data_IF_122363262963
#
_entry.id   IF_122363262963
#
_cell.length_a   1.000
_cell.length_b   1.000
_cell.length_c   1.000
_cell.angle_alpha   90.00
_cell.angle_beta   90.00
_cell.angle_gamma   90.00
#
_symmetry.space_group_name_H-M   'P 1'
#
loop_
_entity.id
_entity.type
_entity.pdbx_description
1 polymer ?
#
# COMPACT_ATOMS: atom_id res chain seq x y z
N UNK A 1 7.66 2.34 42.65
CA UNK A 1 6.29 3.94 41.81
C UNK A 1 6.03 3.50 40.91
N UNK A 2 4.95 3.13 40.40
CA UNK A 2 4.35 3.69 38.74
C UNK A 2 4.45 5.13 38.90
N UNK A 3 4.64 6.33 37.76
CA UNK A 3 4.29 6.71 37.68
C UNK A 3 2.88 6.85 37.10
N UNK A 4 1.86 7.27 37.72
CA UNK A 4 0.62 7.33 36.95
C UNK A 4 0.78 8.72 36.21
N UNK A 5 0.68 8.34 34.71
CA UNK A 5 0.91 9.44 33.48
C UNK A 5 -0.50 10.17 33.58
N UNK A 6 -0.64 11.02 33.95
CA UNK A 6 -1.98 11.77 33.60
C UNK A 6 -2.48 12.09 32.18
N UNK A 7 -3.71 11.25 32.27
CA UNK A 7 -4.46 11.61 31.01
C UNK A 7 -4.63 12.45 29.97
N UNK A 8 -4.07 13.40 29.48
CA UNK A 8 -4.64 14.08 28.57
C UNK A 8 -5.64 14.45 27.34
N UNK A 9 -5.95 15.71 26.87
CA UNK A 9 -7.12 15.77 26.22
C UNK A 9 -6.53 15.49 24.54
N UNK A 10 -7.49 14.82 23.92
CA UNK A 10 -6.56 14.44 22.73
C UNK A 10 -6.99 16.04 21.41
N UNK A 11 -5.85 16.13 20.58
CA UNK A 11 -6.32 17.25 20.17
C UNK A 11 -7.44 17.36 19.26
N UNK A 12 -8.03 18.59 18.87
CA UNK A 12 -9.52 18.23 18.45
C UNK A 12 -9.21 18.01 16.53
N UNK A 13 -9.96 17.02 16.82
CA UNK A 13 -9.78 16.73 15.20
C UNK A 13 -10.97 17.98 14.41
N UNK A 14 -10.09 18.38 13.28
CA UNK A 14 -11.05 19.91 12.43
C UNK A 14 -11.72 19.29 11.74
N UNK A 15 -13.16 19.04 11.96
CA UNK A 15 -14.06 18.82 10.92
C UNK A 15 -14.25 19.22 9.86
N UNK A 16 -13.87 20.64 9.18
CA UNK A 16 -13.68 20.73 8.21
C UNK A 16 -12.40 20.62 7.24
N UNK A 17 -11.58 20.18 7.84
CA UNK A 17 -10.53 19.64 7.21
C UNK A 17 -10.27 18.36 6.87
N UNK A 18 -11.75 17.36 7.54
CA UNK A 18 -12.16 15.76 7.50
C UNK A 18 -13.31 16.10 6.06
N UNK A 19 -14.09 16.95 6.10
CA UNK A 19 -15.14 17.19 4.86
C UNK A 19 -14.51 17.34 3.63
N UNK A 20 -13.49 18.14 4.09
CA UNK A 20 -13.01 18.83 2.72
C UNK A 20 -11.76 17.44 2.19
N UNK A 21 -11.80 16.06 2.91
CA UNK A 21 -10.38 15.10 2.35
C UNK A 21 -11.81 14.58 2.05
N UNK A 22 -13.09 14.08 2.25
CA UNK A 22 -13.82 13.52 2.31
C UNK A 22 -14.67 14.12 1.04
N UNK A 23 -14.92 15.29 0.86
CA UNK A 23 -15.59 16.12 -0.15
C UNK A 23 -16.82 16.24 0.30
N UNK A 24 -17.51 16.26 1.12
CA UNK A 24 -18.86 15.94 1.97
C UNK A 24 -19.13 16.56 3.39
N UNK A 25 -20.35 16.39 4.03
CA UNK A 25 -20.39 16.99 5.15
C UNK A 25 -19.96 15.69 5.69
N UNK A 26 -19.67 15.40 7.00
CA UNK A 26 -19.42 14.33 8.10
C UNK A 26 -20.60 14.02 9.11
N UNK A 27 -21.23 12.87 9.46
CA UNK A 27 -22.49 12.49 10.41
C UNK A 27 -21.75 12.42 11.85
N UNK A 28 -20.34 11.66 11.79
CA UNK A 28 -20.17 10.95 13.16
C UNK A 28 -18.34 10.52 12.96
N UNK A 29 -18.05 12.33 13.84
CA UNK A 29 -16.66 12.54 14.20
C UNK A 29 -15.95 11.49 14.65
N UNK A 30 -16.58 10.47 15.55
CA UNK A 30 -15.37 9.86 16.37
C UNK A 30 -15.14 8.94 15.38
N UNK A 31 -15.86 8.19 14.19
CA UNK A 31 -15.39 7.37 13.72
C UNK A 31 -13.95 7.63 12.59
N UNK A 32 -14.04 9.06 12.39
CA UNK A 32 -12.69 9.52 11.65
C UNK A 32 -11.60 9.78 12.96
N UNK A 33 -11.77 10.37 14.44
CA UNK A 33 -11.06 10.17 15.79
C UNK A 33 -10.13 8.94 15.42
N UNK A 34 -11.44 8.19 15.90
CA UNK A 34 -10.88 6.53 16.11
C UNK A 34 -10.10 5.73 14.66
N UNK A 35 -10.17 6.55 13.30
CA UNK A 35 -9.27 5.78 12.28
C UNK A 35 -7.66 7.05 12.30
N UNK A 36 -8.26 7.93 13.44
CA UNK A 36 -6.23 8.31 13.72
C UNK A 36 -5.98 7.91 14.47
N UNK A 37 -6.21 7.18 15.30
CA UNK A 37 -6.22 6.38 16.41
C UNK A 37 -5.26 5.26 17.05
N UNK A 38 -3.89 5.47 16.58
CA UNK A 38 -2.73 4.46 16.88
C UNK A 38 -3.04 3.73 18.32
N UNK A 39 -2.65 2.87 19.08
CA UNK A 39 -3.02 1.79 19.93
C UNK A 39 -2.20 2.05 20.93
N UNK A 40 -1.25 3.13 21.09
CA UNK A 40 -0.79 3.56 22.08
C UNK A 40 -1.13 5.10 22.75
N UNK A 41 -1.80 5.80 21.35
CA UNK A 41 -2.95 6.88 21.76
C UNK A 41 -3.87 6.62 23.38
N UNK A 42 -4.30 5.42 23.40
CA UNK A 42 -5.33 5.19 24.55
C UNK A 42 -4.75 4.89 25.74
N UNK A 43 -3.15 4.93 25.82
CA UNK A 43 -3.01 4.87 27.34
C UNK A 43 -2.91 6.74 27.66
N UNK A 44 -2.42 7.31 26.76
CA UNK A 44 -1.92 9.29 26.48
C UNK A 44 -2.94 9.77 26.76
N UNK A 45 -4.35 9.62 25.95
CA UNK A 45 -5.22 10.45 26.02
C UNK A 45 -6.37 9.93 26.45
N UNK A 46 -7.80 11.14 27.18
CA UNK A 46 -8.77 10.65 27.82
C UNK A 46 -9.49 10.42 26.39
N UNK A 47 -10.47 9.31 27.06
CA UNK A 47 -11.54 9.64 25.65
C UNK A 47 -11.75 8.49 24.72
N UNK A 48 -10.94 8.79 24.39
CA UNK A 48 -10.18 7.39 23.42
C UNK A 48 -10.58 6.29 23.64
N UNK A 49 -12.08 5.66 22.95
CA UNK A 49 -12.21 3.71 23.84
C UNK A 49 -11.89 2.92 22.94
N UNK A 50 -11.05 2.91 21.52
CA UNK A 50 -10.50 2.02 20.54
C UNK A 50 -9.41 2.79 19.49
N UNK A 51 -8.60 2.14 19.26
CA UNK A 51 -7.74 2.29 18.16
C UNK A 51 -8.43 2.23 16.80
N UNK A 52 -7.38 1.91 15.64
CA UNK A 52 -8.38 2.08 14.15
C UNK A 52 -7.80 0.84 14.12
N UNK A 53 -7.84 -0.71 14.37
CA UNK A 53 -7.39 -1.28 14.40
C UNK A 53 -8.44 -2.55 13.44
N UNK A 54 -9.62 -2.00 14.23
CA UNK A 54 -11.36 -2.51 13.49
C UNK A 54 -11.80 -2.03 12.61
N UNK A 55 -11.53 -0.62 12.82
CA UNK A 55 -11.92 -0.05 11.14
C UNK A 55 -11.27 -0.06 10.27
N UNK A 56 -9.67 -0.33 10.12
CA UNK A 56 -9.06 -1.01 8.97
C UNK A 56 -9.11 -2.30 8.80
N UNK A 57 -9.71 -3.31 9.35
CA UNK A 57 -10.32 -4.78 9.11
C UNK A 57 -11.65 -4.41 8.31
N UNK A 58 -12.39 -3.29 8.70
CA UNK A 58 -13.41 -3.27 7.55
C UNK A 58 -12.91 -2.37 6.57
N UNK A 59 -11.86 -1.79 5.87
CA UNK A 59 -11.91 -0.56 5.23
C UNK A 59 -11.12 -1.77 4.38
N UNK A 60 -10.36 -2.29 4.65
CA UNK A 60 -9.48 -3.48 3.94
C UNK A 60 -10.51 -4.36 2.81
N UNK A 61 -11.81 -5.35 3.47
CA UNK A 61 -12.47 -5.17 2.79
C UNK A 61 -13.38 -4.31 1.84
N UNK A 62 -13.69 -3.08 2.44
CA UNK A 62 -14.81 -2.23 1.50
C UNK A 62 -13.57 -1.74 0.49
N UNK A 63 -12.37 -1.24 0.57
CA UNK A 63 -11.30 -1.11 -0.44
C UNK A 63 -11.22 -2.42 -1.32
N UNK A 64 -11.25 -3.45 -1.01
CA UNK A 64 -10.97 -4.29 -1.94
C UNK A 64 -11.98 -4.96 -2.93
N UNK A 65 -13.38 -4.68 -1.97
CA UNK A 65 -14.78 -5.12 -3.02
C UNK A 65 -14.76 -3.63 -3.82
N UNK A 66 -14.45 -2.62 -3.76
CA UNK A 66 -14.22 -0.93 -4.70
C UNK A 66 -13.07 -1.41 -5.63
N UNK A 67 -11.89 -1.80 -5.44
CA UNK A 67 -11.45 -1.98 -6.48
C UNK A 67 -11.54 -3.04 -7.22
N UNK A 68 -11.87 -4.46 -6.81
CA UNK A 68 -12.41 -5.70 -7.36
C UNK A 68 -13.28 -5.27 -8.36
N UNK A 69 -14.35 -4.40 -7.87
CA UNK A 69 -15.44 -4.14 -8.68
C UNK A 69 -15.18 -3.08 -9.82
N UNK A 70 -14.28 -2.27 -9.86
CA UNK A 70 -13.93 -1.33 -10.56
C UNK A 70 -13.14 -2.47 -11.61
N UNK A 71 -12.09 -3.07 -10.98
CA UNK A 71 -11.02 -3.91 -12.73
C UNK A 71 -12.05 -4.57 -12.87
N UNK A 72 -13.08 -5.44 -12.60
CA UNK A 72 -14.17 -6.44 -13.58
C UNK A 72 -14.37 -5.45 -14.06
N UNK A 73 -15.54 -4.32 -14.02
CA UNK A 73 -16.32 -3.69 -14.92
C UNK A 73 -15.52 -2.55 -16.22
N UNK A 74 -14.13 -2.37 -15.77
CA UNK A 74 -13.13 -2.00 -16.67
C UNK A 74 -12.36 -2.96 -17.63
N UNK A 75 -11.87 -3.96 -17.39
CA UNK A 75 -11.42 -5.23 -18.10
C UNK A 75 -11.98 -6.22 -18.25
N UNK A 76 -13.12 -6.16 -18.98
CA UNK A 76 -14.22 -7.26 -19.10
C UNK A 76 -13.35 -8.39 -20.11
N UNK A 77 -12.58 -8.30 -20.33
CA UNK A 77 -11.78 -8.81 -22.08
C UNK A 77 -10.85 -9.43 -21.32
N UNK A 78 -10.10 -9.23 -19.95
CA UNK A 78 -9.02 -9.56 -19.37
C UNK A 78 -9.35 -11.12 -18.27
N UNK A 79 -8.22 -11.73 -18.47
CA UNK A 79 -8.36 -13.18 -17.54
C UNK A 79 -7.95 -12.94 -15.87
N UNK A 80 -8.61 -13.68 -15.42
CA UNK A 80 -8.91 -13.50 -13.66
C UNK A 80 -7.62 -13.31 -13.41
N UNK A 81 -6.22 -14.16 -13.96
CA UNK A 81 -4.77 -13.93 -13.58
C UNK A 81 -4.30 -12.43 -13.55
N UNK A 82 -5.10 -11.53 -14.70
CA UNK A 82 -4.73 -9.79 -15.25
C UNK A 82 -5.34 -9.31 -13.66
N UNK A 83 -6.49 -9.60 -13.47
CA UNK A 83 -7.14 -8.77 -13.02
C UNK A 83 -6.92 -9.03 -11.16
N UNK A 84 -6.50 -10.01 -10.96
CA UNK A 84 -5.74 -10.46 -9.26
C UNK A 84 -4.27 -10.21 -9.30
N UNK A 85 -3.65 -9.68 -10.25
CA UNK A 85 -2.40 -8.76 -10.21
C UNK A 85 -2.97 -7.46 -10.07
N UNK A 86 -3.97 -7.04 -11.14
CA UNK A 86 -4.05 -5.67 -10.65
C UNK A 86 -4.52 -5.06 -9.40
N UNK A 87 -5.51 -6.16 -9.08
CA UNK A 87 -5.91 -5.68 -7.39
C UNK A 87 -4.58 -5.69 -6.45
N UNK A 88 -3.83 -6.16 -6.50
CA UNK A 88 -2.85 -6.77 -5.95
C UNK A 88 -2.10 -5.24 -5.97
N UNK A 89 -1.51 -4.94 -6.83
CA UNK A 89 -1.11 -3.89 -7.29
C UNK A 89 -1.38 -2.12 -6.49
N UNK A 90 -2.94 -2.04 -6.92
CA UNK A 90 -3.76 -1.34 -6.21
C UNK A 90 -3.56 -1.23 -4.37
N UNK A 91 -3.91 -2.43 -4.30
CA UNK A 91 -4.53 -1.98 -2.74
C UNK A 91 -2.57 -2.66 -2.05
N UNK A 92 -2.13 -3.07 -2.44
CA UNK A 92 -0.66 -3.42 -1.90
C UNK A 92 -0.11 -2.07 -0.71
N UNK A 93 0.53 -2.57 -0.08
CA UNK A 93 0.84 -1.38 1.42
C UNK A 93 2.00 -0.19 0.42
N UNK A 94 2.39 -0.66 0.15
CA UNK A 94 3.07 0.64 -0.64
C UNK A 94 2.74 1.65 -1.41
N UNK A 95 1.31 1.10 -2.10
CA UNK A 95 0.26 2.40 -2.73
C UNK A 95 -0.34 2.99 -2.17
N UNK A 96 -0.74 2.17 -0.83
CA UNK A 96 -1.83 2.89 0.20
C UNK A 96 -1.13 3.59 0.70
N UNK A 97 0.24 3.59 1.49
CA UNK A 97 1.31 4.51 2.09
C UNK A 97 1.83 5.87 1.10
N UNK A 98 1.95 5.43 0.21
CA UNK A 98 2.15 6.99 -1.21
C UNK A 98 0.87 7.61 -1.00
N UNK A 99 -0.32 7.13 -0.93
CA UNK A 99 -1.85 7.32 -1.37
C UNK A 99 -1.99 8.51 0.26
N UNK A 100 -1.73 7.81 1.60
CA UNK A 100 -1.77 8.34 2.71
C UNK A 100 -0.84 9.70 2.77
N UNK A 101 0.05 9.12 2.31
CA UNK A 101 1.12 10.58 1.92
C UNK A 101 0.68 11.80 1.28
N UNK A 102 0.26 11.44 0.12
CA UNK A 102 -0.16 12.68 -0.82
C UNK A 102 -1.51 13.09 -0.16
N UNK A 103 -2.31 12.46 0.96
CA UNK A 103 -3.55 13.29 1.37
C UNK A 103 -3.27 13.82 2.55
N UNK A 104 -1.55 13.48 3.01
CA UNK A 104 -1.79 13.88 3.93
C UNK A 104 -2.07 13.53 5.59
N UNK A 105 -2.32 12.18 5.32
CA UNK A 105 -3.24 11.67 6.62
C UNK A 105 -2.18 11.70 7.89
N UNK A 106 -1.09 11.43 7.70
CA UNK A 106 0.29 10.96 8.56
C UNK A 106 -0.04 12.48 9.69
N UNK A 107 -0.62 13.74 9.49
CA UNK A 107 -0.89 14.55 10.38
C UNK A 107 -1.39 14.32 11.65
N UNK A 108 -2.75 13.44 11.19
CA UNK A 108 -3.68 13.50 11.87
C UNK A 108 -3.83 12.49 12.67
N UNK A 109 -2.85 11.59 13.20
CA UNK A 109 -2.25 10.16 13.56
C UNK A 109 -1.95 10.81 15.14
N UNK A 110 -2.79 10.22 15.91
CA UNK A 110 -2.92 10.06 17.21
C UNK A 110 -1.93 9.10 17.86
N UNK A 111 -0.78 9.65 18.37
CA UNK A 111 0.11 8.47 19.10
C UNK A 111 0.77 9.07 20.70
N UNK A 112 1.27 8.27 21.41
CA UNK A 112 1.99 8.25 22.89
C UNK A 112 3.08 9.14 22.84
N UNK A 113 3.88 9.68 23.51
CA UNK A 113 5.20 10.29 22.58
C UNK A 113 6.11 9.72 22.63
N UNK A 114 6.44 8.16 22.82
CA UNK A 114 7.81 7.54 22.28
C UNK A 114 7.36 7.18 20.64
N UNK A 115 5.90 6.87 20.32
CA UNK A 115 5.69 6.91 18.59
C UNK A 115 5.90 8.09 17.66
N UNK A 116 5.67 9.57 18.35
CA UNK A 116 6.00 10.59 17.74
C UNK A 116 7.36 10.97 17.54
N UNK A 117 8.49 10.52 19.28
CA UNK A 117 9.29 10.57 18.74
C UNK A 117 10.10 9.86 18.02
N UNK A 118 9.83 8.54 17.68
CA UNK A 118 10.62 7.50 16.80
C UNK A 118 9.70 7.84 15.60
N UNK A 119 8.82 8.87 15.24
CA UNK A 119 8.40 8.74 13.71
C UNK A 119 7.25 7.86 13.32
N UNK A 120 6.83 7.07 13.97
CA UNK A 120 5.81 5.88 13.71
C UNK A 120 4.90 6.57 12.86
N UNK A 121 4.30 7.94 13.00
CA UNK A 121 3.45 8.24 12.14
C UNK A 121 3.84 8.41 10.85
N UNK A 122 5.10 8.30 10.19
CA UNK A 122 5.63 8.53 8.76
C UNK A 122 6.05 6.60 8.53
N UNK A 123 6.05 5.45 9.11
CA UNK A 123 5.88 3.90 9.22
C UNK A 123 5.12 3.60 7.81
N UNK A 124 5.64 2.91 6.93
CA UNK A 124 4.57 2.79 5.61
C UNK A 124 3.32 1.77 5.91
N UNK A 125 3.83 0.59 7.16
CA UNK A 125 2.58 -0.36 7.90
C UNK A 125 1.09 0.95 8.29
N UNK A 126 1.52 2.08 9.48
CA UNK A 126 1.25 2.52 10.07
C UNK A 126 -0.17 3.40 8.57
N UNK A 127 0.89 3.65 7.76
CA UNK A 127 0.09 5.08 6.98
C UNK A 127 -0.75 3.91 6.15
N UNK A 128 -0.65 2.88 5.33
CA UNK A 128 -1.53 1.97 5.05
C UNK A 128 -2.61 1.39 5.84
N UNK A 129 -2.57 0.99 7.19
CA UNK A 129 -3.65 1.07 7.83
C UNK A 129 -4.70 2.19 8.04
N UNK A 130 -4.06 3.13 8.13
CA UNK A 130 -4.80 4.56 8.59
C UNK A 130 -5.67 5.20 7.16
N UNK A 131 -5.08 4.61 6.11
CA UNK A 131 -5.59 4.93 4.97
C UNK A 131 -6.71 3.89 4.84
N UNK A 132 -6.91 2.78 5.09
CA UNK A 132 -7.80 1.69 5.23
C UNK A 132 -8.75 2.07 6.32
N UNK A 133 -8.54 2.09 7.38
CA UNK A 133 -9.13 3.20 8.68
C UNK A 133 -10.58 3.88 8.08
N UNK A 134 -9.51 5.05 7.29
CA UNK A 134 -10.48 6.25 6.96
C UNK A 134 -11.38 5.76 6.08
N UNK A 135 -10.96 5.23 5.00
CA UNK A 135 -12.22 4.32 4.26
C UNK A 135 -13.31 3.96 4.85
N UNK A 136 -13.35 2.85 5.75
CA UNK A 136 -14.03 2.19 6.73
C UNK A 136 -14.77 3.21 7.51
N UNK A 137 -14.43 4.29 8.11
CA UNK A 137 -15.08 5.07 8.68
C UNK A 137 -15.90 5.76 7.31
N UNK A 138 -15.45 5.95 6.86
CA UNK A 138 -16.23 6.91 5.34
C UNK A 138 -17.32 5.60 5.28
N UNK A 139 -17.24 4.57 4.73
CA UNK A 139 -18.15 3.51 4.68
C UNK A 139 -19.13 3.40 5.90
N UNK A 140 -18.98 3.55 7.46
CA UNK A 140 -19.88 3.11 8.39
C UNK A 140 -20.68 4.72 8.25
N UNK A 141 -19.86 5.43 8.33
CA UNK A 141 -20.72 7.31 8.26
C UNK A 141 -21.65 7.60 7.06
N UNK A 142 -21.29 6.96 6.32
CA UNK A 142 -21.76 7.80 4.47
C UNK A 142 -22.52 7.19 3.93
N UNK A 143 -21.83 5.53 4.15
CA UNK A 143 -22.05 4.51 2.93
C UNK A 143 -20.98 4.40 1.84
N UNK A 144 -21.36 3.24 1.03
CA UNK A 144 -20.67 2.97 -0.27
C UNK A 144 -20.51 3.92 -1.58
N UNK A 145 -21.27 4.53 -1.67
CA UNK A 145 -20.93 5.59 -2.71
C UNK A 145 -20.22 6.90 -2.36
N UNK A 146 -20.04 6.98 -0.76
CA UNK A 146 -19.61 8.24 -0.23
C UNK A 146 -18.00 7.26 -0.56
N UNK A 147 -17.82 6.35 0.28
CA UNK A 147 -16.31 5.05 -0.12
C UNK A 147 -15.71 5.24 -1.36
N UNK A 148 -16.64 4.87 -2.23
CA UNK A 148 -16.18 4.29 -3.30
C UNK A 148 -15.58 5.79 -4.32
N UNK A 149 -16.15 7.13 -4.55
CA UNK A 149 -16.19 8.09 -4.40
C UNK A 149 -14.66 8.63 -3.40
N UNK A 150 -14.28 8.62 -2.62
CA UNK A 150 -13.38 9.05 -2.29
C UNK A 150 -12.21 8.33 -2.20
N UNK A 151 -11.79 7.08 -2.57
CA UNK A 151 -11.03 5.80 -2.81
C UNK A 151 -10.33 5.98 -4.33
N UNK A 152 -11.30 6.52 -5.27
CA UNK A 152 -11.17 6.86 -6.46
C UNK A 152 -10.41 8.30 -6.45
N UNK A 153 -10.99 8.95 -5.85
CA UNK A 153 -10.39 10.56 -5.70
C UNK A 153 -8.76 10.53 -5.43
N UNK A 154 -8.60 9.49 -4.51
CA UNK A 154 -7.62 9.41 -3.68
C UNK A 154 -6.64 8.76 -4.80
N UNK A 155 -6.97 7.46 -5.25
CA UNK A 155 -5.92 7.32 -6.21
C UNK A 155 -5.86 7.48 -7.71
N UNK A 156 -6.54 9.00 -8.12
CA UNK A 156 -6.11 9.93 -8.77
C UNK A 156 -4.61 10.77 -8.54
N UNK A 157 -4.42 10.74 -7.06
CA UNK A 157 -2.90 11.30 -6.97
C UNK A 157 -1.47 10.59 -6.82
N UNK A 158 -2.00 9.31 -7.03
CA UNK A 158 -0.63 8.66 -7.26
C UNK A 158 -0.81 7.84 -8.53
N UNK A 159 0.50 7.73 -8.94
CA UNK A 159 0.36 6.98 -10.33
C UNK A 159 0.40 5.52 -10.16
N UNK A 160 -0.06 4.63 -10.47
CA UNK A 160 -0.69 3.09 -10.23
C UNK A 160 -0.04 2.50 -11.40
N UNK A 161 0.79 1.97 -12.00
CA UNK A 161 1.28 0.96 -13.31
C UNK A 161 0.51 -0.17 -12.99
N UNK A 162 -0.07 -0.62 -13.61
CA UNK A 162 -1.01 -1.88 -13.75
C UNK A 162 -0.27 -2.92 -14.44
N UNK A 163 0.50 -2.71 -15.28
CA UNK A 163 1.24 -3.42 -16.25
C UNK A 163 2.11 -4.29 -15.06
N UNK A 164 1.88 -5.85 -15.65
CA UNK A 164 2.91 -6.81 -14.69
C UNK A 164 4.92 -6.92 -14.61
N UNK A 165 4.59 -6.37 -13.49
CA UNK A 165 6.28 -6.23 -13.26
C UNK A 165 7.15 -7.17 -12.69
N UNK A 166 6.21 -8.20 -12.80
CA UNK A 166 6.56 -9.56 -12.08
C UNK A 166 8.03 -9.94 -13.26
N UNK A 167 8.45 -9.43 -13.86
CA UNK A 167 9.70 -10.21 -15.10
C UNK A 167 9.89 -11.45 -14.91
N UNK A 168 10.48 -11.67 -13.68
CA UNK A 168 11.33 -13.37 -13.14
C UNK A 168 10.00 -13.93 -13.73
N UNK A 169 8.55 -13.78 -13.26
CA UNK A 169 7.54 -14.92 -12.93
C UNK A 169 7.30 -14.68 -14.88
N UNK A 170 7.02 -13.71 -15.45
CA UNK A 170 6.92 -13.80 -16.92
C UNK A 170 7.97 -14.47 -17.72
N UNK A 171 9.42 -14.55 -17.52
CA UNK A 171 10.21 -15.03 -17.72
C UNK A 171 10.05 -16.77 -17.50
N UNK A 172 10.36 -16.94 -16.34
CA UNK A 172 9.94 -18.67 -16.13
C UNK A 172 8.13 -19.05 -16.84
N UNK A 173 7.05 -18.40 -16.74
CA UNK A 173 6.23 -18.60 -17.74
C UNK A 173 6.56 -18.71 -18.77
N UNK A 174 6.92 -18.21 -19.95
CA UNK A 174 7.46 -18.15 -21.33
C UNK A 174 8.62 -19.23 -21.46
N UNK A 175 9.52 -19.31 -20.88
CA UNK A 175 10.16 -20.76 -20.65
C UNK A 175 9.33 -22.08 -20.37
N UNK A 176 8.72 -22.07 -19.31
CA UNK A 176 8.07 -23.30 -19.23
C UNK A 176 6.95 -23.51 -20.84
N UNK A 177 6.37 -22.42 -21.06
CA UNK A 177 5.41 -22.57 -22.57
C UNK A 177 6.16 -22.98 -23.33
N UNK A 178 7.46 -22.71 -23.93
CA UNK A 178 8.37 -23.33 -24.52
C UNK A 178 9.09 -24.32 -24.48
N UNK A 179 8.98 -25.05 -23.54
CA UNK A 179 9.28 -26.30 -22.99
C UNK A 179 11.30 -26.09 -22.67
N UNK A 180 11.49 -25.03 -22.41
CA UNK A 180 12.75 -24.70 -22.17
C UNK A 180 12.99 -24.92 -20.93
N UNK A 181 14.34 -25.12 -20.35
CA UNK A 181 14.84 -24.93 -18.73
C UNK A 181 14.37 -23.69 -18.31
N UNK A 182 14.06 -23.67 -17.03
CA UNK A 182 13.98 -22.69 -16.20
C UNK A 182 15.35 -21.55 -16.36
N UNK A 183 14.72 -20.51 -16.10
CA UNK A 183 15.95 -19.39 -16.03
C UNK A 183 16.67 -19.00 -14.94
N UNK A 184 18.20 -19.02 -14.97
CA UNK A 184 18.89 -19.25 -13.87
C UNK A 184 19.55 -17.83 -13.99
N UNK A 185 19.69 -17.70 -12.44
CA UNK A 185 20.20 -15.85 -12.37
C UNK A 185 21.53 -16.06 -11.77
N UNK A 186 22.67 -15.80 -12.32
CA UNK A 186 24.15 -15.58 -11.87
C UNK A 186 24.17 -14.30 -11.76
N UNK A 187 25.24 -13.81 -10.22
CA UNK A 187 25.54 -12.45 -9.86
C UNK A 187 26.67 -13.09 -10.77
N UNK A 188 26.84 -11.93 -11.57
CA UNK A 188 28.58 -11.36 -12.13
C UNK A 188 29.07 -10.94 -11.44
N UNK A 189 28.57 -9.59 -10.62
CA UNK A 189 29.77 -8.81 -9.70
C UNK A 189 28.86 -8.14 -8.77
N UNK A 190 29.40 -7.75 -7.87
CA UNK A 190 28.61 -7.23 -6.86
C UNK A 190 30.01 -5.55 -6.57
N UNK A 191 29.60 -4.20 -6.92
CA UNK A 191 30.23 -3.41 -6.58
C UNK A 191 30.50 -2.72 -4.85
N UNK A 192 31.44 -1.97 -4.84
CA UNK A 192 31.64 -1.86 -3.76
C UNK A 192 30.75 -0.74 -3.23
N UNK A 193 30.05 0.13 -3.66
CA UNK A 193 28.36 0.79 -3.65
C UNK A 193 27.35 0.21 -3.31
N UNK A 194 27.69 -1.69 -3.03
CA UNK A 194 26.42 -2.15 -2.90
C UNK A 194 25.82 -2.53 -4.31
N UNK A 195 25.46 -2.10 -4.92
CA UNK A 195 25.57 -2.39 -6.48
C UNK A 195 25.47 -4.17 -7.07
N UNK A 196 24.68 -4.70 -7.48
CA UNK A 196 24.37 -6.13 -8.29
C UNK A 196 24.56 -5.57 -9.73
N UNK A 197 25.28 -6.67 -9.87
CA UNK A 197 25.22 -6.96 -11.26
C UNK A 197 24.78 -8.32 -11.30
N UNK A 198 23.58 -8.43 -12.18
CA UNK A 198 23.28 -10.36 -12.47
C UNK A 198 23.03 -10.98 -13.69
N UNK A 199 23.49 -11.55 -14.55
CA UNK A 199 22.86 -11.95 -15.77
C UNK A 199 22.13 -13.19 -15.23
N UNK A 200 20.95 -12.81 -16.71
CA UNK A 200 19.61 -13.93 -16.38
C UNK A 200 19.94 -15.40 -17.78
N UNK A 201 20.14 -16.66 -17.84
CA UNK A 201 20.91 -17.53 -18.38
C UNK A 201 19.36 -18.67 -18.79
N UNK A 202 19.29 -18.14 -19.91
CA UNK A 202 18.19 -19.49 -20.87
C UNK A 202 18.90 -20.66 -21.46
N UNK A 203 18.53 -21.93 -20.95
CA UNK A 203 19.10 -23.10 -22.29
C UNK A 203 20.82 -22.48 -22.34
N UNK A 204 21.37 -22.21 -21.08
CA UNK A 204 22.85 -22.35 -21.25
C UNK A 204 23.19 -20.82 -21.76
N UNK A 205 22.35 -20.02 -22.98
CA UNK A 205 22.10 -19.03 -23.12
C UNK A 205 22.43 -17.72 -22.62
N UNK A 206 23.05 -16.46 -22.09
CA UNK A 206 22.74 -15.61 -21.65
C UNK A 206 22.00 -14.61 -22.19
N UNK A 207 20.90 -13.93 -21.96
CA UNK A 207 19.24 -13.80 -22.25
C UNK A 207 19.24 -12.00 -22.26
N UNK A 208 19.75 -11.69 -21.42
CA UNK A 208 19.39 -10.52 -20.21
C UNK A 208 20.65 -10.21 -19.18
N UNK A 209 20.59 -8.87 -18.94
CA UNK A 209 21.67 -8.49 -17.81
C UNK A 209 20.63 -7.34 -16.90
N UNK A 210 21.42 -7.29 -15.74
CA UNK A 210 20.37 -6.54 -14.89
C UNK A 210 21.46 -5.67 -13.41
N UNK A 211 20.84 -4.61 -13.22
CA UNK A 211 21.76 -3.98 -12.13
C UNK A 211 20.82 -3.41 -11.11
N UNK A 212 21.05 -3.58 -10.10
CA UNK A 212 20.40 -2.61 -9.04
C UNK A 212 21.09 -3.34 -7.66
N UNK A 213 21.07 -1.94 -6.52
CA UNK A 213 21.07 -2.25 -5.21
C UNK A 213 20.76 -3.28 -4.23
N UNK A 214 19.63 -4.30 -4.64
CA UNK A 214 19.04 -5.68 -4.12
C UNK A 214 19.17 -6.47 -5.57
N UNK A 215 20.14 -7.51 -4.91
CA UNK A 215 19.69 -8.85 -5.82
C UNK A 215 18.55 -9.20 -6.91
N UNK A 216 17.43 -9.25 -5.22
CA UNK A 216 15.96 -9.38 -5.86
C UNK A 216 15.50 -8.00 -7.30
N UNK A 217 15.90 -7.18 -7.14
CA UNK A 217 16.10 -5.66 -8.09
C UNK A 217 16.66 -6.07 -9.75
N UNK A 218 17.82 -6.25 -9.38
CA UNK A 218 18.53 -6.95 -10.37
C UNK A 218 18.19 -7.74 -11.13
N UNK A 219 17.85 -9.19 -10.43
CA UNK A 219 17.27 -10.49 -11.16
C UNK A 219 16.04 -9.73 -11.60
N UNK A 220 15.37 -9.08 -11.24
CA UNK A 220 13.73 -8.33 -12.03
C UNK A 220 14.31 -7.62 -13.04
N UNK A 221 15.29 -6.70 -13.53
CA UNK A 221 15.67 -6.17 -14.22
C UNK A 221 16.28 -7.16 -15.47
N UNK A 222 17.17 -7.66 -14.95
CA UNK A 222 18.17 -9.16 -16.03
C UNK A 222 16.44 -9.84 -16.62
N UNK A 223 16.01 -9.93 -16.07
CA UNK A 223 14.68 -10.73 -16.71
C UNK A 223 13.48 -9.71 -17.80
N UNK A 224 13.79 -8.24 -17.54
CA UNK A 224 13.27 -7.32 -18.42
C UNK A 224 13.51 -7.29 -19.83
N UNK A 225 14.95 -7.13 -19.59
CA UNK A 225 15.74 -7.60 -20.74
C UNK A 225 15.32 -8.40 -21.47
N UNK A 226 15.89 -9.82 -20.47
CA UNK A 226 15.34 -11.08 -21.87
C UNK A 226 14.04 -11.36 -21.98
N UNK A 227 12.85 -10.86 -21.50
CA UNK A 227 11.94 -10.71 -22.28
C UNK A 227 11.60 -10.22 -23.30
N UNK A 228 12.28 -8.78 -23.72
CA UNK A 228 12.15 -7.51 -24.43
C UNK A 228 13.30 -8.31 -25.99
N UNK A 229 14.03 -8.99 -26.01
CA UNK A 229 14.89 -9.87 -26.85
C UNK A 229 14.54 -11.40 -26.85
N UNK A 230 13.53 -11.35 -27.02
CA UNK A 230 13.10 -13.31 -26.70
C UNK A 230 12.05 -13.32 -27.71
#
# INVERSE_FOLDING_TARGET
METVTELVDPPALVHGDIEQLVGTKIRDVSLYQRAFTHKSALKKYRGLAASYETLEFMGDSVLGFIITRHLFDKYQDEQEGFLTKARTKMVRGKTLCEISLALGLHKWILMDDKGIRNNWHMNPNILEDVFEAFVGAIYLDLGMVHAKKFVFASFERVEVTLHDDNYKDQLMRKCQAAKLPLPDYQVRHQYPNGTFHIEVIVDGTPRGSGFASTKKQAEQNAAEIALKHS
#
